data_IF_536734644202
#
_entry.id   IF_536734644202
#
_cell.length_a   1.000
_cell.length_b   1.000
_cell.length_c   1.000
_cell.angle_alpha   90.00
_cell.angle_beta   90.00
_cell.angle_gamma   90.00
#
_symmetry.space_group_name_H-M   'P 1'
#
loop_
_entity.id
_entity.type
_entity.pdbx_description
1 polymer ?
#
# COMPACT_ATOMS: atom_id res chain seq x y z
N UNK A 1 28.71 25.34 4.93
CA UNK A 1 27.20 25.42 5.05
C UNK A 1 26.82 23.96 5.02
N UNK A 2 25.34 24.16 5.40
CA UNK A 2 24.66 23.03 5.21
C UNK A 2 23.88 22.66 4.71
N UNK A 3 23.88 21.66 3.82
CA UNK A 3 22.71 21.06 2.62
C UNK A 3 22.42 19.51 2.54
N UNK A 4 21.90 19.44 2.03
CA UNK A 4 20.94 17.78 1.63
C UNK A 4 20.15 17.73 0.53
N UNK A 5 20.02 16.76 0.40
CA UNK A 5 19.09 15.99 -0.49
C UNK A 5 18.49 14.47 -0.31
N UNK A 6 17.19 14.38 -0.64
CA UNK A 6 16.55 13.02 -0.03
C UNK A 6 15.83 12.42 -1.18
N UNK A 7 16.03 11.10 -2.26
CA UNK A 7 15.37 10.47 -2.72
C UNK A 7 14.60 8.77 -2.30
N UNK A 8 13.68 8.56 -2.21
CA UNK A 8 12.72 9.08 -3.08
C UNK A 8 11.71 10.31 -1.79
N UNK A 9 11.08 11.53 -2.45
CA UNK A 9 10.48 12.27 -1.55
C UNK A 9 9.05 11.82 -1.52
N UNK A 10 8.10 11.07 -2.13
CA UNK A 10 7.04 10.33 -1.91
C UNK A 10 7.10 9.16 -1.77
N UNK A 11 7.24 8.49 -0.19
CA UNK A 11 6.98 7.11 -0.24
C UNK A 11 5.36 6.40 0.04
N UNK A 12 5.02 5.00 -0.20
CA UNK A 12 4.35 4.52 0.57
C UNK A 12 5.03 3.79 1.40
N UNK A 13 4.04 4.18 2.97
CA UNK A 13 4.12 2.90 4.04
C UNK A 13 3.91 1.82 4.01
N UNK A 14 3.87 0.68 4.76
CA UNK A 14 5.70 0.73 5.80
C UNK A 14 6.83 -0.01 4.78
N UNK A 15 7.21 0.04 3.31
CA UNK A 15 7.76 -0.64 2.89
C UNK A 15 9.06 0.28 2.31
N UNK A 16 8.43 1.56 1.80
CA UNK A 16 9.38 2.49 1.54
C UNK A 16 10.30 3.14 1.82
N UNK A 17 11.80 3.05 2.16
CA UNK A 17 12.59 4.13 2.64
C UNK A 17 13.03 4.87 1.93
N UNK A 18 13.31 6.22 2.91
CA UNK A 18 13.71 7.61 2.35
C UNK A 18 15.76 7.42 2.51
N UNK A 19 16.01 8.16 1.37
CA UNK A 19 17.61 8.05 1.49
C UNK A 19 17.96 9.29 1.41
N UNK A 20 18.44 9.64 2.52
CA UNK A 20 19.39 11.29 2.38
C UNK A 20 20.53 11.16 2.44
N UNK A 21 20.95 12.52 1.42
CA UNK A 21 22.33 12.88 1.16
C UNK A 21 22.75 14.17 1.27
N UNK A 22 23.78 13.96 2.64
CA UNK A 22 24.54 15.33 3.31
C UNK A 22 25.25 15.60 1.72
N UNK A 23 24.89 17.00 1.64
CA UNK A 23 25.93 17.76 0.68
C UNK A 23 26.77 18.90 1.45
N UNK A 24 26.80 18.64 2.56
CA UNK A 24 27.47 20.05 3.63
C UNK A 24 28.92 20.29 3.42
N UNK A 25 29.50 21.13 3.67
CA UNK A 25 30.68 21.03 3.38
C UNK A 25 31.42 21.72 4.65
N UNK A 26 32.63 20.85 4.95
CA UNK A 26 33.36 21.30 6.10
C UNK A 26 32.96 21.15 7.11
N UNK A 27 31.97 20.23 7.18
CA UNK A 27 31.14 19.18 8.21
C UNK A 27 31.76 18.14 8.71
N UNK A 28 31.73 18.00 10.16
CA UNK A 28 32.12 16.88 11.10
C UNK A 28 30.90 16.05 11.91
N UNK A 29 30.25 16.84 12.22
CA UNK A 29 29.03 16.44 13.18
C UNK A 29 28.27 16.57 12.55
N UNK A 30 26.85 15.91 12.81
CA UNK A 30 25.36 15.63 11.78
C UNK A 30 24.39 15.46 12.92
N UNK A 31 23.25 16.08 12.78
CA UNK A 31 22.14 15.94 13.20
C UNK A 31 20.89 15.80 12.54
N UNK A 32 20.32 15.02 12.17
CA UNK A 32 19.11 15.04 11.05
C UNK A 32 17.68 15.02 12.32
N UNK A 33 16.93 15.97 12.11
CA UNK A 33 15.51 16.06 12.37
C UNK A 33 14.39 15.43 11.07
N UNK A 34 13.70 14.56 10.76
CA UNK A 34 12.82 14.00 9.99
C UNK A 34 11.37 14.42 10.37
N UNK A 35 11.06 14.91 11.01
CA UNK A 35 9.92 16.21 11.24
C UNK A 35 9.08 14.97 11.63
N UNK A 36 8.88 13.97 12.53
CA UNK A 36 7.79 13.26 13.06
C UNK A 36 8.43 13.01 14.26
N UNK A 37 9.55 13.66 15.28
CA UNK A 37 10.26 13.77 16.46
C UNK A 37 11.10 12.29 16.76
N UNK A 38 11.33 11.94 15.32
CA UNK A 38 13.21 11.03 14.80
C UNK A 38 13.76 11.66 14.92
N UNK A 39 15.29 11.20 15.43
CA UNK A 39 16.30 12.21 15.07
C UNK A 39 17.66 11.30 14.34
N UNK A 40 18.45 11.54 13.66
CA UNK A 40 19.44 10.65 13.16
C UNK A 40 20.94 11.60 13.44
N UNK A 41 22.30 10.90 13.52
CA UNK A 41 23.59 11.34 13.48
C UNK A 41 24.55 10.91 12.41
N UNK A 42 23.98 10.05 11.57
CA UNK A 42 24.64 9.37 10.67
C UNK A 42 24.54 10.43 9.45
N UNK A 43 26.12 10.36 8.64
CA UNK A 43 26.15 11.06 7.66
C UNK A 43 24.85 11.23 6.40
N UNK A 44 24.95 10.05 6.45
CA UNK A 44 23.41 9.76 5.26
C UNK A 44 22.71 8.62 5.62
N UNK A 45 21.53 8.97 6.31
CA UNK A 45 20.65 8.02 6.74
C UNK A 45 19.91 7.47 5.60
N UNK A 46 19.32 6.76 6.21
CA UNK A 46 17.93 6.03 5.72
C UNK A 46 16.85 5.81 6.46
N UNK A 47 15.89 6.47 6.34
CA UNK A 47 14.50 6.82 7.50
C UNK A 47 13.04 6.25 6.70
N UNK A 48 12.40 5.34 7.51
CA UNK A 48 11.48 4.83 7.34
C UNK A 48 10.24 5.44 8.06
N UNK A 49 9.37 5.82 7.67
CA UNK A 49 8.19 6.82 8.27
C UNK A 49 6.96 5.71 8.45
N UNK A 50 6.36 6.09 10.03
CA UNK A 50 5.47 4.93 10.00
C UNK A 50 3.96 5.94 10.24
N UNK A 51 3.80 6.98 10.20
CA UNK A 51 3.05 8.01 9.55
C UNK A 51 2.73 8.52 8.17
N UNK A 52 1.21 8.72 8.13
CA UNK A 52 1.12 9.48 6.91
C UNK A 52 1.05 10.87 6.94
N UNK A 53 1.50 11.83 6.42
CA UNK A 53 2.02 13.38 6.55
C UNK A 53 2.74 14.01 5.40
N UNK A 54 3.04 14.99 5.48
CA UNK A 54 4.32 16.02 4.91
C UNK A 54 4.65 16.23 5.92
N UNK A 55 6.53 16.07 5.72
CA UNK A 55 7.00 15.72 6.66
C UNK A 55 8.29 17.17 6.56
N UNK A 56 8.81 17.63 7.43
CA UNK A 56 9.53 18.78 7.65
C UNK A 56 11.08 18.04 7.71
N UNK A 57 11.99 18.58 7.10
CA UNK A 57 13.36 17.49 7.51
C UNK A 57 14.03 18.58 7.56
N UNK A 58 14.78 18.74 8.68
CA UNK A 58 16.06 19.68 9.12
C UNK A 58 17.26 18.53 9.16
N UNK A 59 18.89 19.30 9.04
CA UNK A 59 19.81 18.72 8.98
C UNK A 59 20.72 20.09 9.97
N UNK A 60 21.20 20.03 10.70
CA UNK A 60 22.19 20.60 11.47
C UNK A 60 23.33 19.92 11.32
N UNK A 61 24.47 20.77 11.47
CA UNK A 61 25.55 20.41 10.85
C UNK A 61 27.09 21.01 11.58
N UNK A 62 28.04 20.55 12.65
CA UNK A 62 28.94 21.62 13.16
C UNK A 62 30.55 21.02 12.40
N UNK A 63 31.06 22.06 12.77
CA UNK A 63 32.52 21.48 12.06
C UNK A 63 33.73 21.42 13.25
N UNK A 64 35.10 21.22 12.93
CA UNK A 64 35.55 20.83 14.23
C UNK A 64 36.23 22.03 15.14
N UNK A 65 35.93 23.20 14.69
CA UNK A 65 35.63 24.10 15.92
C UNK A 65 34.53 24.82 16.29
N UNK A 66 33.43 23.95 16.30
CA UNK A 66 32.31 23.93 16.90
C UNK A 66 31.11 24.88 16.43
N UNK A 67 31.47 25.52 14.72
CA UNK A 67 30.87 26.31 14.33
C UNK A 67 29.69 25.10 14.31
N UNK A 68 28.10 25.98 13.97
CA UNK A 68 27.19 24.89 13.66
C UNK A 68 26.32 26.23 11.89
N UNK A 69 25.54 25.11 11.24
CA UNK A 69 24.78 25.73 10.37
C UNK A 69 23.70 24.46 10.59
N UNK A 70 22.39 24.96 9.95
CA UNK A 70 21.53 24.09 9.67
C UNK A 70 20.67 24.35 8.56
N UNK A 71 19.66 23.46 7.90
CA UNK A 71 19.02 23.70 6.73
C UNK A 71 17.70 22.67 6.83
N UNK A 72 16.90 23.88 6.46
CA UNK A 72 15.25 23.32 6.84
C UNK A 72 14.80 22.84 5.55
N UNK A 73 14.16 21.73 4.99
CA UNK A 73 12.86 22.08 3.78
C UNK A 73 11.69 21.46 4.32
N UNK A 74 10.81 22.17 3.85
CA UNK A 74 9.66 22.42 4.38
C UNK A 74 8.91 21.89 3.58
N UNK A 75 7.51 20.80 3.97
CA UNK A 75 6.93 19.46 3.55
C UNK A 75 8.04 18.76 2.47
N UNK A 76 9.52 18.50 2.99
CA UNK A 76 10.13 17.58 1.85
C UNK A 76 9.72 16.50 1.48
N UNK A 77 9.12 15.66 2.63
CA UNK A 77 8.84 14.22 2.13
C UNK A 77 7.52 13.75 2.54
N UNK A 78 6.49 13.58 1.76
CA UNK A 78 5.02 12.76 1.71
C UNK A 78 5.72 11.64 1.89
N UNK A 79 4.92 10.95 2.86
CA UNK A 79 4.12 9.62 3.20
C UNK A 79 2.81 9.25 3.33
N UNK A 80 2.50 8.20 2.28
CA UNK A 80 1.29 8.08 2.23
C UNK A 80 1.03 6.58 2.42
N UNK A 81 0.04 6.36 2.84
CA UNK A 81 -0.73 4.57 2.74
C UNK A 81 -0.45 4.14 1.86
N UNK A 82 0.59 2.46 1.49
CA UNK A 82 0.02 1.87 0.24
C UNK A 82 -1.05 1.22 0.27
N UNK A 83 -1.55 0.86 -0.87
CA UNK A 83 -2.69 0.18 -1.37
C UNK A 83 -3.08 -0.96 -0.92
N UNK A 84 -4.00 -1.69 -0.28
CA UNK A 84 -4.74 -2.50 0.22
C UNK A 84 -5.33 -3.30 -1.13
N UNK A 85 -5.89 -4.78 -0.82
CA UNK A 85 -6.81 -5.79 -1.49
C UNK A 85 -7.04 -6.95 -0.45
N UNK A 86 -8.21 -7.33 0.08
CA UNK A 86 -8.44 -8.10 0.87
C UNK A 86 -9.69 -9.02 0.27
N UNK A 87 -9.56 -10.24 0.25
CA UNK A 87 -10.82 -11.46 -0.14
C UNK A 87 -11.74 -11.78 0.92
N UNK A 88 -12.98 -12.01 0.44
CA UNK A 88 -13.75 -12.70 2.04
C UNK A 88 -13.11 -14.07 1.69
N UNK A 89 -13.58 -14.73 2.56
CA UNK A 89 -13.05 -16.24 3.21
C UNK A 89 -14.10 -16.85 2.85
N UNK A 90 -15.40 -16.43 2.81
CA UNK A 90 -16.67 -17.49 2.46
C UNK A 90 -18.20 -16.46 1.61
N UNK A 91 -18.57 -16.77 1.01
CA UNK A 91 -19.48 -16.17 0.22
C UNK A 91 -20.50 -16.59 0.19
N UNK A 92 -22.30 -16.53 0.30
CA UNK A 92 -23.38 -16.90 0.18
C UNK A 92 -24.25 -16.06 -0.94
N UNK A 93 -24.39 -16.89 -2.51
CA UNK A 93 -25.20 -16.28 -3.68
C UNK A 93 -26.91 -15.68 -2.86
N UNK A 94 -27.10 -15.26 -3.60
CA UNK A 94 -28.58 -14.62 -3.18
C UNK A 94 -29.75 -15.66 -3.68
N UNK A 95 -30.34 -16.66 -3.38
CA UNK A 95 -31.46 -17.08 -3.61
C UNK A 95 -32.36 -16.42 -3.46
N UNK A 96 -33.20 -16.08 -5.16
CA UNK A 96 -34.31 -15.21 -5.48
C UNK A 96 -35.37 -15.64 -5.10
N UNK A 97 -35.36 -17.45 -4.72
CA UNK A 97 -36.45 -17.88 -4.43
C UNK A 97 -37.05 -17.73 -3.09
N UNK A 98 -36.31 -17.43 -1.97
CA UNK A 98 -36.36 -17.62 -0.62
C UNK A 98 -37.24 -15.86 0.04
N UNK A 99 -36.48 -14.84 -0.94
CA UNK A 99 -37.47 -13.66 -0.07
C UNK A 99 -36.92 -13.55 1.29
N UNK A 100 -35.81 -13.98 1.96
CA UNK A 100 -35.05 -14.04 3.08
C UNK A 100 -33.61 -13.00 2.70
N UNK A 101 -34.04 -11.88 3.17
CA UNK A 101 -32.94 -11.09 3.19
C UNK A 101 -32.39 -10.97 4.13
N UNK A 102 -30.94 -11.85 4.03
CA UNK A 102 -30.40 -12.11 4.98
C UNK A 102 -29.77 -11.01 5.96
N UNK A 103 -30.21 -10.63 7.15
CA UNK A 103 -29.89 -10.07 8.38
C UNK A 103 -28.51 -9.79 9.33
N UNK A 104 -27.85 -11.04 8.19
CA UNK A 104 -26.29 -10.59 8.72
C UNK A 104 -25.45 -10.35 7.35
N UNK A 105 -25.76 -9.02 7.06
CA UNK A 105 -24.28 -8.88 5.86
C UNK A 105 -23.31 -9.48 5.18
N UNK A 106 -23.97 -10.85 4.43
CA UNK A 106 -23.28 -11.58 3.99
C UNK A 106 -23.05 -11.36 2.28
N UNK A 107 -21.57 -11.02 1.65
CA UNK A 107 -21.42 -10.68 0.78
C UNK A 107 -22.47 -11.91 -0.19
N UNK A 108 -23.51 -11.10 -1.13
CA UNK A 108 -24.26 -11.51 -1.98
C UNK A 108 -22.96 -11.85 -3.35
N UNK A 109 -21.78 -11.28 -3.86
CA UNK A 109 -21.09 -11.17 -4.34
C UNK A 109 -19.80 -11.36 -3.95
N UNK A 110 -19.07 -12.26 -4.58
CA UNK A 110 -17.22 -12.99 -3.66
C UNK A 110 -16.48 -11.51 -5.13
N UNK A 111 -16.43 -10.59 -3.99
CA UNK A 111 -15.07 -9.32 -4.46
C UNK A 111 -14.63 -8.99 -3.48
N UNK A 112 -13.49 -8.30 -3.37
CA UNK A 112 -12.45 -7.80 -2.72
C UNK A 112 -12.98 -6.51 -2.25
N UNK A 113 -12.58 -6.00 -0.88
CA UNK A 113 -12.25 -4.81 -0.43
C UNK A 113 -11.05 -4.19 -0.79
N UNK A 114 -10.56 -3.22 -1.30
CA UNK A 114 -9.72 -2.32 -1.54
C UNK A 114 -9.40 -0.88 -1.54
N UNK A 115 -8.20 -0.49 -1.87
CA UNK A 115 -7.87 0.71 -1.72
C UNK A 115 -6.39 1.40 -2.76
N UNK A 116 -6.80 1.83 -3.64
CA UNK A 116 -5.26 2.68 -4.19
C UNK A 116 -5.04 1.47 -5.26
N UNK A 117 -6.00 0.62 -6.22
CA UNK A 117 -5.61 -0.33 -7.15
C UNK A 117 -5.52 0.28 -8.19
N UNK A 118 -4.58 0.11 -8.93
CA UNK A 118 -4.44 0.65 -10.57
C UNK A 118 -4.96 -0.24 -11.55
N UNK A 119 -4.41 -1.53 -11.20
CA UNK A 119 -5.08 -2.63 -12.07
C UNK A 119 -5.68 -3.93 -11.55
N UNK A 120 -6.48 -4.53 -11.91
CA UNK A 120 -6.72 -5.68 -11.09
C UNK A 120 -7.51 -6.73 -12.41
N UNK A 121 -7.43 -8.12 -11.71
CA UNK A 121 -7.38 -9.32 -12.92
C UNK A 121 -8.00 -10.19 -12.08
N UNK A 122 -8.76 -11.00 -11.90
CA UNK A 122 -9.37 -12.25 -10.86
C UNK A 122 -10.60 -13.36 -12.11
N UNK A 123 -9.49 -14.18 -11.43
CA UNK A 123 -10.23 -15.66 -12.43
C UNK A 123 -10.67 -16.44 -11.13
N UNK A 124 -11.95 -16.77 -10.69
CA UNK A 124 -12.68 -18.01 -10.50
C UNK A 124 -12.81 -19.49 -10.92
N UNK A 125 -12.05 -20.81 -10.26
CA UNK A 125 -12.35 -21.87 -10.78
C UNK A 125 -12.78 -22.60 -10.31
N UNK A 126 -13.83 -23.55 -10.23
CA UNK A 126 -13.90 -24.91 -9.47
C UNK A 126 -12.70 -26.16 -9.29
N UNK A 127 -13.14 -27.13 -8.14
CA UNK A 127 -12.17 -27.96 -7.70
C UNK A 127 -11.88 -28.73 -9.60
N UNK A 128 -12.36 -28.57 -10.50
CA UNK A 128 -11.50 -29.50 -11.99
C UNK A 128 -10.77 -28.55 -12.47
N UNK A 129 -10.54 -27.49 -11.73
CA UNK A 129 -9.49 -26.18 -12.64
C UNK A 129 -10.57 -26.10 -13.95
N UNK A 130 -12.05 -25.87 -13.82
CA UNK A 130 -12.71 -25.19 -14.84
C UNK A 130 -12.99 -23.61 -14.49
N UNK A 131 -12.83 -22.72 -15.62
CA UNK A 131 -13.31 -21.19 -14.94
C UNK A 131 -14.56 -20.75 -15.31
N UNK A 132 -15.09 -20.17 -14.26
CA UNK A 132 -16.48 -19.84 -13.88
C UNK A 132 -16.60 -18.64 -14.08
N UNK A 133 -15.49 -17.63 -13.50
CA UNK A 133 -15.73 -16.12 -13.65
C UNK A 133 -14.00 -15.52 -14.14
N UNK A 134 -14.91 -14.41 -14.68
CA UNK A 134 -13.19 -13.69 -15.04
C UNK A 134 -13.98 -12.30 -14.67
N UNK A 135 -12.60 -11.16 -14.74
CA UNK A 135 -12.90 -9.96 -14.09
C UNK A 135 -11.80 -9.10 -14.15
N UNK A 136 -11.94 -8.30 -15.29
CA UNK A 136 -10.99 -6.50 -14.82
C UNK A 136 -11.41 -5.31 -14.28
N UNK A 137 -12.16 -5.60 -14.16
CA UNK A 137 -13.37 -4.39 -13.51
C UNK A 137 -12.92 -5.09 -11.95
N UNK A 138 -12.78 -4.00 -10.66
CA UNK A 138 -12.51 -4.42 -9.29
C UNK A 138 -14.05 -4.24 -8.48
N UNK A 139 -14.93 -3.73 -8.92
CA UNK A 139 -16.08 -3.24 -8.59
C UNK A 139 -17.07 -4.61 -8.75
N UNK A 140 -17.02 -5.10 -9.72
CA UNK A 140 -17.45 -6.75 -10.47
C UNK A 140 -17.09 -7.83 -9.37
N UNK A 141 -18.25 -8.25 -9.00
CA UNK A 141 -18.13 -9.48 -7.87
C UNK A 141 -18.94 -10.76 -8.95
N UNK A 142 -18.64 -11.82 -8.58
CA UNK A 142 -18.96 -13.25 -8.84
C UNK A 142 -19.89 -13.26 -8.01
N UNK A 143 -21.63 -13.62 -8.76
CA UNK A 143 -22.83 -13.55 -7.61
C UNK A 143 -22.84 -15.64 -7.69
N UNK A 144 -22.17 -15.95 -7.59
CA UNK A 144 -21.97 -17.55 -7.39
C UNK A 144 -22.62 -18.33 -8.57
N UNK A 145 -22.72 -17.78 -9.76
CA UNK A 145 -23.78 -18.04 -11.04
C UNK A 145 -22.74 -18.89 -12.21
N UNK A 146 -22.62 -20.01 -12.85
CA UNK A 146 -22.01 -20.42 -13.71
C UNK A 146 -23.11 -20.80 -15.12
N UNK A 147 -23.06 -20.05 -16.16
CA UNK A 147 -23.86 -20.43 -17.05
C UNK A 147 -25.68 -19.82 -16.81
N UNK A 148 -26.04 -19.30 -16.00
CA UNK A 148 -27.16 -18.63 -15.63
C UNK A 148 -27.89 -19.61 -14.29
N UNK A 149 -26.88 -20.80 -13.95
CA UNK A 149 -27.41 -21.50 -12.60
C UNK A 149 -26.57 -21.36 -11.79
N UNK A 150 -27.30 -21.50 -10.67
CA UNK A 150 -26.33 -21.40 -9.23
C UNK A 150 -25.33 -22.55 -8.77
N UNK A 151 -24.21 -22.28 -9.26
CA UNK A 151 -22.88 -23.45 -8.53
C UNK A 151 -22.67 -23.79 -7.76
N UNK A 152 -23.11 -25.14 -7.77
CA UNK A 152 -23.01 -26.15 -6.31
C UNK A 152 -22.22 -25.59 -5.42
N UNK A 153 -22.83 -25.56 -3.75
CA UNK A 153 -21.61 -25.36 -2.66
C UNK A 153 -20.89 -26.09 -2.54
N UNK A 154 -19.41 -25.38 -1.99
CA UNK A 154 -18.10 -26.69 -2.60
C UNK A 154 -17.22 -25.29 -2.33
N UNK A 155 -16.20 -26.00 -2.30
CA UNK A 155 -15.08 -25.03 -2.92
C UNK A 155 -14.41 -24.57 -4.03
N UNK A 156 -14.44 -23.62 -4.05
CA UNK A 156 -13.90 -22.58 -5.13
C UNK A 156 -12.28 -22.21 -5.11
N UNK A 157 -11.61 -22.35 -5.98
CA UNK A 157 -10.31 -21.13 -5.89
C UNK A 157 -10.29 -20.34 -6.88
N UNK A 158 -9.70 -19.05 -6.45
CA UNK A 158 -9.49 -18.18 -6.78
C UNK A 158 -8.04 -17.39 -7.04
N UNK A 159 -7.94 -16.76 -8.19
CA UNK A 159 -6.65 -16.16 -8.31
C UNK A 159 -6.92 -14.35 -8.47
N UNK A 160 -6.30 -13.31 -8.10
CA UNK A 160 -6.14 -12.22 -8.08
C UNK A 160 -4.91 -11.24 -8.40
N UNK A 161 -4.63 -10.77 -8.82
CA UNK A 161 -3.35 -9.77 -9.91
C UNK A 161 -3.72 -8.41 -10.22
N UNK A 162 -2.87 -7.83 -9.79
CA UNK A 162 -2.97 -6.42 -10.28
C UNK A 162 -1.49 -5.70 -9.40
N UNK A 163 -1.93 -4.42 -9.70
CA UNK A 163 -0.95 -3.05 -9.05
C UNK A 163 -1.49 -2.01 -8.15
N UNK A 164 -0.68 -1.96 -7.45
CA UNK A 164 -0.95 -0.99 -6.26
C UNK A 164 -0.75 0.70 -6.83
N UNK A 165 -0.95 1.65 -7.02
CA UNK A 165 -0.86 2.96 -6.93
C UNK A 165 0.46 3.20 -6.65
N UNK A 166 1.12 2.99 -6.08
CA UNK A 166 2.32 3.01 -5.35
C UNK A 166 3.42 1.69 -6.21
N UNK A 167 2.57 1.41 -7.50
CA UNK A 167 3.35 0.20 -8.65
C UNK A 167 3.97 -0.75 -7.99
N UNK A 168 3.50 -1.26 -6.43
CA UNK A 168 3.87 -2.60 -6.22
C UNK A 168 2.65 -3.71 -6.66
N UNK A 169 3.45 -4.80 -7.48
CA UNK A 169 2.24 -5.43 -7.60
C UNK A 169 1.89 -6.98 -6.71
N UNK A 170 0.39 -6.98 -6.86
CA UNK A 170 0.26 -7.94 -5.77
C UNK A 170 -0.67 -9.44 -7.00
N UNK A 171 -0.04 -11.04 -6.19
CA UNK A 171 -0.60 -11.82 -6.62
C UNK A 171 -1.23 -12.46 -5.25
N UNK A 172 -2.33 -12.88 -5.48
CA UNK A 172 -3.32 -13.21 -4.49
C UNK A 172 -4.70 -14.89 -4.99
N UNK A 173 -4.71 -15.60 -3.97
CA UNK A 173 -5.19 -16.64 -4.32
C UNK A 173 -5.72 -17.51 -3.14
N UNK A 174 -7.01 -18.30 -3.09
CA UNK A 174 -7.39 -19.05 -2.12
C UNK A 174 -8.18 -19.56 -2.64
#
# INVERSE_FOLDING_TARGET
>A
TASFDAAPQLVYMPDDEVYFVNNSEGASEFEWSFGDGSYSDEKNPSYLYQGEGLYTVTLRVWNEFGCDADTTKESFIEARRGGFIVFPNTFAPRNELNGNVSIFGVNATFRPVYQDVTSFHMQIFNKWGQLLFETDDINEGWDGRFNGDIAPEGVYVWVAKGRFVSGKEYNKSG
#
